data_IF_656650891568
#
_entry.id   IF_656650891568
#
_cell.length_a   1.000
_cell.length_b   1.000
_cell.length_c   1.000
_cell.angle_alpha   90.00
_cell.angle_beta   90.00
_cell.angle_gamma   90.00
#
_symmetry.space_group_name_H-M   'P 1'
#
loop_
_entity.id
_entity.type
_entity.pdbx_description
1 polymer ?
#
# COMPACT_ATOMS: atom_id res chain seq x y z
N UNK A 1 -15.21 3.27 11.19
CA UNK A 1 -14.69 3.69 10.20
C UNK A 1 -14.10 2.65 9.34
N UNK A 2 -14.28 2.36 8.25
CA UNK A 2 -13.80 1.33 7.95
C UNK A 2 -14.49 0.16 7.57
N UNK A 3 -15.29 -0.22 6.50
CA UNK A 3 -15.93 -1.43 6.14
C UNK A 3 -16.84 -2.09 6.79
N UNK A 4 -17.80 -3.08 6.05
CA UNK A 4 -19.36 -3.47 6.79
C UNK A 4 -18.38 -4.45 7.45
N UNK A 5 -19.03 -5.49 8.42
CA UNK A 5 -18.37 -6.65 8.81
C UNK A 5 -18.11 -7.62 8.01
N UNK A 6 -17.03 -8.09 7.94
CA UNK A 6 -16.31 -9.15 7.19
C UNK A 6 -17.16 -10.68 7.29
N UNK A 7 -17.48 -11.14 6.76
CA UNK A 7 -18.11 -12.54 6.75
C UNK A 7 -17.01 -13.64 6.40
N UNK A 8 -16.36 -14.40 7.24
CA UNK A 8 -15.26 -15.33 6.64
C UNK A 8 -15.55 -16.40 5.74
N UNK A 9 -16.80 -16.45 5.14
CA UNK A 9 -16.71 -17.39 4.12
C UNK A 9 -17.08 -17.09 3.03
N UNK A 10 -17.13 -15.70 2.94
CA UNK A 10 -17.22 -14.42 1.80
C UNK A 10 -16.39 -14.17 1.21
N UNK A 11 -15.68 -14.38 0.00
CA UNK A 11 -14.93 -13.65 -0.57
C UNK A 11 -15.35 -11.55 -0.49
N UNK A 12 -14.48 -11.05 0.08
CA UNK A 12 -14.97 -9.45 0.53
C UNK A 12 -14.96 -9.13 -1.11
N UNK A 13 -15.08 -7.57 -0.72
CA UNK A 13 -15.23 -6.40 -2.09
C UNK A 13 -13.43 -6.31 -1.95
N UNK A 14 -13.15 -6.61 -2.60
CA UNK A 14 -11.55 -6.61 -2.96
C UNK A 14 -11.35 -4.73 -3.25
N UNK A 15 -12.33 -4.13 -3.87
CA UNK A 15 -11.79 -2.98 -4.22
C UNK A 15 -12.01 -2.17 -3.27
N UNK A 16 -12.98 -2.32 -2.66
CA UNK A 16 -13.90 -1.63 -1.23
C UNK A 16 -12.18 -1.81 0.24
N UNK A 17 -12.16 -2.99 0.08
CA UNK A 17 -10.83 -3.52 1.07
C UNK A 17 -9.53 -2.82 0.73
N UNK A 18 -9.37 -2.75 -0.46
CA UNK A 18 -8.19 -1.78 -1.34
C UNK A 18 -8.03 -0.44 -0.51
N UNK A 19 -9.54 -0.05 -1.04
CA UNK A 19 -9.42 1.34 -1.01
C UNK A 19 -9.38 1.87 0.52
N UNK A 20 -9.96 0.88 1.79
CA UNK A 20 -9.86 1.15 2.84
C UNK A 20 -8.71 0.80 3.60
N UNK A 21 -7.74 0.03 2.80
CA UNK A 21 -6.46 0.09 3.58
C UNK A 21 -5.66 0.98 3.04
N UNK A 22 -5.69 1.71 1.89
CA UNK A 22 -5.28 2.91 1.13
C UNK A 22 -5.30 4.25 2.24
N UNK A 23 -6.97 3.84 2.98
CA UNK A 23 -6.96 5.49 3.59
C UNK A 23 -6.68 5.28 4.77
N UNK A 24 -6.57 3.80 5.76
CA UNK A 24 -7.05 4.11 7.09
C UNK A 24 -5.22 3.24 7.35
N UNK A 25 -4.82 2.38 7.01
CA UNK A 25 -3.61 1.95 7.07
C UNK A 25 -1.88 2.50 7.37
N UNK A 26 -1.99 4.10 7.36
CA UNK A 26 -0.80 4.76 7.42
C UNK A 26 -0.20 4.98 8.89
N UNK A 27 -1.91 5.28 9.70
CA UNK A 27 -1.62 5.82 10.93
C UNK A 27 -1.24 4.92 12.12
N UNK A 28 -1.50 3.08 11.47
CA UNK A 28 -1.31 2.08 12.36
C UNK A 28 0.29 1.73 11.35
N UNK A 29 0.84 2.11 10.96
CA UNK A 29 2.00 1.37 10.00
C UNK A 29 2.87 2.23 10.69
N UNK A 30 2.46 3.22 11.17
CA UNK A 30 3.86 4.46 11.09
C UNK A 30 3.95 3.93 12.58
N UNK A 31 2.68 4.01 13.53
CA UNK A 31 2.96 3.81 14.51
C UNK A 31 3.52 1.83 14.96
N UNK A 32 3.52 1.13 13.97
CA UNK A 32 4.18 0.20 14.14
C UNK A 32 5.73 0.24 13.97
N UNK A 33 5.90 1.17 12.87
CA UNK A 33 7.82 1.67 12.72
C UNK A 33 8.49 2.20 13.94
N UNK A 34 7.33 2.47 14.26
CA UNK A 34 8.28 3.41 15.66
C UNK A 34 8.11 2.46 16.87
N UNK A 35 7.49 1.55 17.26
CA UNK A 35 7.59 0.33 18.16
C UNK A 35 8.54 -0.36 17.39
N UNK A 36 8.84 -0.43 16.38
CA UNK A 36 9.89 -1.51 16.17
C UNK A 36 11.12 -0.57 16.28
N UNK A 37 11.13 0.36 16.28
CA UNK A 37 12.59 1.00 16.25
C UNK A 37 12.93 1.10 17.92
N UNK A 38 11.60 1.30 19.23
CA UNK A 38 11.70 1.25 20.05
C UNK A 38 12.32 -0.34 20.81
N UNK A 39 11.85 -1.27 19.94
CA UNK A 39 12.35 -2.90 20.49
C UNK A 39 13.31 -3.17 19.92
N UNK A 40 14.14 -2.49 18.96
CA UNK A 40 15.56 -2.66 18.49
C UNK A 40 16.38 -2.22 19.21
N UNK A 41 16.95 -2.77 19.99
CA UNK A 41 18.19 -2.26 21.14
C UNK A 41 19.41 -1.41 19.99
N UNK A 42 19.58 -2.18 18.54
CA UNK A 42 20.46 -1.99 17.77
C UNK A 42 20.57 -1.30 16.50
N UNK A 43 19.00 -0.87 15.93
CA UNK A 43 18.77 0.12 15.02
C UNK A 43 17.36 0.64 14.84
N UNK A 44 17.02 2.01 14.42
CA UNK A 44 15.78 2.08 14.18
C UNK A 44 15.58 1.60 12.62
N UNK A 45 14.15 1.25 11.94
CA UNK A 45 14.07 0.79 10.72
C UNK A 45 14.63 1.78 9.49
N UNK A 46 15.80 1.19 8.85
CA UNK A 46 16.19 2.07 7.88
C UNK A 46 15.65 2.09 6.38
N UNK A 47 15.44 0.92 6.03
CA UNK A 47 14.15 0.69 5.19
C UNK A 47 12.65 0.47 4.40
N UNK A 48 11.87 0.29 4.05
CA UNK A 48 10.62 -0.59 3.85
C UNK A 48 10.56 -0.97 2.72
N UNK A 49 9.84 -2.17 2.34
CA UNK A 49 9.93 -2.93 1.61
C UNK A 49 8.22 -3.02 1.30
N UNK A 50 7.83 -2.52 0.47
CA UNK A 50 6.10 -2.50 0.17
C UNK A 50 6.19 -3.41 -0.50
N UNK A 51 4.67 -3.61 -0.46
CA UNK A 51 3.75 -4.45 -2.03
C UNK A 51 3.17 -2.88 -2.80
N UNK A 52 3.53 -2.99 -4.12
CA UNK A 52 2.97 -2.04 -5.10
C UNK A 52 1.67 -1.44 -5.05
N UNK A 53 0.62 -2.55 -4.62
CA UNK A 53 -0.76 -1.83 -4.21
C UNK A 53 -1.01 -1.47 -2.93
N UNK A 54 0.15 -1.40 -1.95
CA UNK A 54 -0.16 -0.85 -0.76
C UNK A 54 0.50 0.36 -0.28
N UNK A 55 0.42 1.32 -1.31
CA UNK A 55 0.85 2.81 -1.72
C UNK A 55 0.95 3.67 -0.06
N UNK A 56 0.49 3.02 1.22
CA UNK A 56 1.00 4.00 2.56
C UNK A 56 1.93 3.45 2.48
N UNK A 57 2.56 2.33 2.21
CA UNK A 57 4.31 2.34 2.82
C UNK A 57 5.36 3.01 1.82
N UNK A 58 5.19 3.73 0.76
CA UNK A 58 5.57 4.66 0.10
C UNK A 58 5.31 5.60 0.74
N UNK A 59 3.77 6.29 1.07
CA UNK A 59 4.08 7.52 1.40
C UNK A 59 4.88 7.54 3.33
N UNK A 60 4.68 6.50 3.99
CA UNK A 60 5.27 6.46 5.24
C UNK A 60 7.21 6.62 5.31
N UNK A 61 8.21 5.85 3.76
CA UNK A 61 9.09 6.07 3.54
C UNK A 61 9.18 7.21 3.65
N UNK A 62 8.52 8.08 2.48
CA UNK A 62 8.53 9.46 2.33
C UNK A 62 8.51 10.16 3.25
N UNK A 63 7.40 10.36 4.91
CA UNK A 63 7.39 11.14 5.47
C UNK A 63 8.58 10.74 6.95
N UNK A 64 9.19 9.12 6.88
CA UNK A 64 10.06 9.03 7.42
C UNK A 64 11.63 9.18 7.15
N UNK A 65 12.02 9.62 5.85
CA UNK A 65 13.18 9.93 4.88
C UNK A 65 13.85 9.06 4.90
N UNK A 66 13.29 7.88 4.87
CA UNK A 66 14.06 6.09 4.63
C UNK A 66 13.71 5.98 3.02
N UNK A 67 15.09 5.09 2.56
CA UNK A 67 14.63 4.32 1.44
C UNK A 67 13.37 3.30 1.26
N UNK A 68 12.65 2.99 0.33
CA UNK A 68 11.78 2.41 -0.18
C UNK A 68 12.16 1.29 -1.36
N UNK A 69 11.80 0.00 -1.09
CA UNK A 69 11.59 -0.70 -2.23
C UNK A 69 10.38 -1.55 -2.54
N UNK A 70 9.55 -0.91 -3.68
CA UNK A 70 8.50 -1.60 -4.04
C UNK A 70 8.53 -3.15 -4.49
N UNK A 71 7.88 -3.98 -4.29
CA UNK A 71 7.86 -5.15 -4.99
C UNK A 71 6.37 -5.56 -5.36
N UNK A 72 6.35 -6.24 -6.83
CA UNK A 72 5.49 -6.37 -7.35
C UNK A 72 5.06 -8.05 -7.12
N UNK A 73 4.04 -8.15 -6.14
CA UNK A 73 3.46 -9.50 -5.97
C UNK A 73 2.80 -10.08 -7.41
N UNK A 74 1.97 -9.33 -8.01
CA UNK A 74 1.61 -10.06 -9.29
C UNK A 74 2.36 -10.39 -10.29
N UNK A 75 1.90 -11.39 -11.32
CA UNK A 75 2.65 -11.68 -12.19
C UNK A 75 2.66 -10.46 -13.44
N UNK A 76 3.81 -10.98 -14.05
CA UNK A 76 4.30 -9.82 -15.43
C UNK A 76 3.10 -10.05 -16.02
N UNK A 77 1.96 -10.40 -16.52
CA UNK A 77 0.88 -10.66 -17.10
C UNK A 77 -0.37 -9.76 -16.34
N UNK A 78 -0.33 -9.72 -15.34
CA UNK A 78 -1.03 -9.06 -14.06
C UNK A 78 -0.33 -7.63 -14.55
N UNK A 79 1.08 -7.14 -14.25
CA UNK A 79 1.29 -5.75 -14.03
C UNK A 79 0.71 -5.22 -15.23
N UNK A 80 1.03 -6.03 -16.40
CA UNK A 80 1.26 -5.13 -18.13
C UNK A 80 -0.57 -4.65 -18.07
N UNK A 81 -1.60 -6.01 -17.13
CA UNK A 81 -3.11 -5.34 -17.47
C UNK A 81 -2.77 -4.12 -16.64
N UNK A 82 -3.13 -4.02 -15.49
CA UNK A 82 -3.00 -2.66 -14.44
C UNK A 82 -2.21 -2.04 -15.04
N UNK A 83 -0.85 -1.87 -15.81
CA UNK A 83 -0.51 -0.58 -16.33
C UNK A 83 -1.37 0.30 -17.64
N UNK A 84 -1.63 -1.01 -18.54
CA UNK A 84 -2.57 -0.80 -19.65
C UNK A 84 -3.72 -0.02 -19.25
N UNK A 85 -4.49 -0.54 -18.25
CA UNK A 85 -5.62 0.31 -18.08
C UNK A 85 -5.52 1.56 -17.07
N UNK A 86 -4.71 2.02 -16.66
CA UNK A 86 -4.48 3.16 -15.80
C UNK A 86 -3.52 3.66 -16.96
N UNK A 87 -2.77 3.72 -17.38
CA UNK A 87 -2.32 3.89 -19.25
C UNK A 87 -3.76 4.28 -19.96
N UNK A 88 -4.63 3.62 -19.88
CA UNK A 88 -5.70 3.99 -20.94
C UNK A 88 -6.71 5.28 -20.20
N UNK A 89 -6.84 4.69 -18.59
CA UNK A 89 -7.70 5.98 -18.11
C UNK A 89 -7.00 7.26 -17.88
N UNK A 90 -5.81 7.25 -17.84
CA UNK A 90 -4.99 8.52 -18.16
C UNK A 90 -5.33 9.39 -19.49
N UNK A 91 -5.21 8.70 -20.27
CA UNK A 91 -4.68 9.20 -21.51
C UNK A 91 -6.71 9.51 -22.25
N UNK A 92 -7.56 8.61 -21.75
CA UNK A 92 -9.15 9.00 -21.72
C UNK A 92 -9.72 9.82 -20.61
N UNK A 93 -9.01 9.95 -20.06
CA UNK A 93 -9.63 11.37 -19.00
C UNK A 93 -8.96 13.01 -20.04
N UNK A 94 -10.38 13.48 -20.13
CA UNK A 94 -10.34 14.94 -20.79
C UNK A 94 -10.12 15.63 -19.68
N UNK A 95 -8.61 15.94 -18.67
CA UNK A 95 -8.50 16.96 -17.96
C UNK A 95 -7.13 17.44 -18.28
N UNK A 96 -6.58 16.84 -19.70
CA UNK A 96 -5.73 17.51 -20.73
C UNK A 96 -5.96 17.77 -22.00
#
# INVERSE_FOLDING_TARGET
MGLPPSDKDATQDVPALSDSIRKNCLGPFKELLVKLGELSEVSPVTCIISDEVMGFGSRAAMELGIPEVQFWTASTCGFMGSWTLLFSYFYSSPQF
#
